data_IF_203680316575
#
_entry.id   IF_203680316575
#
_cell.length_a   1.000
_cell.length_b   1.000
_cell.length_c   1.000
_cell.angle_alpha   90.00
_cell.angle_beta   90.00
_cell.angle_gamma   90.00
#
_symmetry.space_group_name_H-M   'P 1'
#
loop_
_entity.id
_entity.type
_entity.pdbx_description
1 polymer ?
#
# COMPACT_ATOMS: atom_id res chain seq x y z
N UNK A 1 8.19 22.15 -17.29
CA UNK A 1 7.63 20.86 -17.17
C UNK A 1 7.63 20.47 -15.23
N UNK A 2 6.80 20.46 -14.32
CA UNK A 2 6.71 20.26 -13.30
C UNK A 2 6.83 18.59 -12.88
N UNK A 3 7.94 17.88 -12.47
CA UNK A 3 8.14 16.85 -12.17
C UNK A 3 7.39 16.40 -11.21
N UNK A 4 6.35 14.98 -11.55
CA UNK A 4 5.08 14.72 -10.57
C UNK A 4 5.66 14.16 -9.81
N UNK A 5 5.95 13.66 -8.13
CA UNK A 5 6.56 12.67 -7.56
C UNK A 5 5.44 11.99 -6.62
N UNK A 6 5.75 10.80 -6.86
CA UNK A 6 4.55 9.80 -5.71
C UNK A 6 5.85 9.27 -5.20
N UNK A 7 5.68 9.06 -3.77
CA UNK A 7 6.94 9.29 -2.85
C UNK A 7 6.88 7.86 -1.89
N UNK A 8 7.51 6.87 -1.72
CA UNK A 8 7.33 5.86 -0.56
C UNK A 8 8.30 6.03 0.17
N UNK A 9 7.19 6.32 1.63
CA UNK A 9 7.54 6.28 2.78
C UNK A 9 8.55 5.29 3.29
N UNK A 10 9.71 5.41 4.00
CA UNK A 10 10.59 4.31 4.30
C UNK A 10 10.28 3.29 5.54
N UNK A 11 9.25 3.32 5.38
CA UNK A 11 8.80 2.19 6.51
C UNK A 11 9.04 0.53 6.59
N UNK A 12 9.65 0.30 7.29
CA UNK A 12 10.42 -1.05 7.78
C UNK A 12 9.11 -2.32 8.00
N UNK A 13 8.96 -3.74 7.46
CA UNK A 13 8.56 -4.52 7.94
C UNK A 13 8.29 -5.03 9.24
N UNK A 14 8.65 -4.34 10.54
CA UNK A 14 8.30 -4.39 12.04
C UNK A 14 8.00 -3.96 12.73
N UNK A 15 7.84 -4.72 13.61
CA UNK A 15 6.75 -4.21 14.75
C UNK A 15 6.40 -2.65 14.88
N UNK A 16 5.73 -1.97 15.50
CA UNK A 16 6.06 -0.50 15.24
C UNK A 16 6.79 -0.22 17.16
N UNK A 17 7.34 1.20 17.19
CA UNK A 17 8.39 1.40 17.69
C UNK A 17 8.34 3.18 17.91
N UNK A 18 8.70 3.82 18.70
CA UNK A 18 8.97 5.30 18.94
C UNK A 18 9.40 5.72 17.97
N UNK A 19 10.61 5.29 16.87
CA UNK A 19 11.14 5.55 15.82
C UNK A 19 10.61 5.48 14.29
N UNK A 20 9.64 4.68 14.31
CA UNK A 20 8.36 4.71 13.09
C UNK A 20 7.44 6.30 13.30
N UNK A 21 7.19 6.47 14.20
CA UNK A 21 6.65 7.65 14.50
C UNK A 21 7.48 9.04 14.20
N UNK A 22 8.74 8.74 14.54
CA UNK A 22 9.24 10.08 14.27
C UNK A 22 9.91 9.96 12.80
N UNK A 23 9.96 8.75 12.13
CA UNK A 23 10.49 8.83 10.67
C UNK A 23 9.50 8.89 9.67
N UNK A 24 7.95 8.49 10.39
CA UNK A 24 7.14 8.93 10.03
C UNK A 24 7.02 10.67 9.30
N UNK A 25 7.04 11.13 10.56
CA UNK A 25 7.12 12.83 10.24
C UNK A 25 8.02 13.70 9.69
N UNK A 26 9.40 12.81 9.86
CA UNK A 26 10.28 12.97 8.37
C UNK A 26 10.54 12.68 7.09
N UNK A 27 9.85 12.04 6.83
CA UNK A 27 9.13 11.44 5.61
C UNK A 27 7.66 11.94 4.74
N UNK A 28 7.04 12.67 5.63
CA UNK A 28 5.96 14.11 5.65
C UNK A 28 6.63 15.02 5.15
N UNK A 29 7.47 15.58 6.02
CA UNK A 29 8.05 16.87 5.60
C UNK A 29 8.89 16.40 4.41
N UNK A 30 9.69 15.66 4.24
CA UNK A 30 10.26 15.40 2.96
C UNK A 30 9.75 15.60 1.48
N UNK A 31 8.20 14.61 1.64
CA UNK A 31 6.80 14.73 0.77
C UNK A 31 6.80 15.83 0.46
N UNK A 32 6.77 16.88 1.14
CA UNK A 32 6.07 18.28 1.24
C UNK A 32 7.12 19.42 0.65
N UNK A 33 8.54 18.83 1.11
CA UNK A 33 9.30 19.81 0.39
C UNK A 33 9.80 19.44 -1.45
N UNK A 34 9.28 18.18 -1.54
CA UNK A 34 9.35 17.33 -2.84
C UNK A 34 8.07 18.00 -3.63
N UNK A 35 7.38 18.54 -2.88
CA UNK A 35 5.89 18.88 -3.51
C UNK A 35 5.28 17.79 -4.10
N UNK A 36 5.35 16.07 -3.22
CA UNK A 36 4.86 15.20 -3.80
C UNK A 36 3.29 15.09 -3.68
N UNK A 37 2.20 14.40 -5.12
CA UNK A 37 0.87 14.34 -4.66
C UNK A 37 0.61 13.65 -3.84
N UNK A 38 1.24 12.97 -3.47
CA UNK A 38 0.95 11.39 -2.52
C UNK A 38 2.28 11.15 -1.35
N UNK A 39 1.84 10.42 -0.40
CA UNK A 39 3.06 9.85 0.30
C UNK A 39 2.23 8.04 0.20
N UNK A 40 2.58 7.25 -0.27
CA UNK A 40 2.55 6.15 0.41
C UNK A 40 3.15 5.72 1.35
N UNK A 41 2.41 5.20 2.43
CA UNK A 41 3.02 4.25 3.72
C UNK A 41 2.38 2.62 3.15
N UNK A 42 3.57 1.61 3.79
CA UNK A 42 2.66 0.53 4.42
C UNK A 42 2.01 0.44 4.77
N UNK A 43 1.25 -0.28 5.09
CA UNK A 43 0.16 -0.57 6.65
C UNK A 43 1.41 -1.37 7.67
N UNK A 44 0.87 -0.79 8.86
CA UNK A 44 1.80 -1.33 10.31
C UNK A 44 0.99 -2.85 9.91
N UNK A 45 2.30 -3.73 10.67
CA UNK A 45 1.83 -5.45 10.54
C UNK A 45 0.49 -5.83 11.23
N UNK A 46 0.81 -4.51 12.45
CA UNK A 46 -0.56 -4.71 14.00
C UNK A 46 -1.75 -4.86 12.74
N UNK A 47 -1.98 -4.26 12.29
CA UNK A 47 -2.65 -3.92 11.21
C UNK A 47 -3.19 -5.31 9.77
N UNK A 48 -1.85 -5.00 9.56
CA UNK A 48 -2.17 -6.12 8.10
C UNK A 48 -2.08 -7.37 8.21
N UNK A 49 -1.88 -8.07 8.93
CA UNK A 49 -1.29 -9.53 9.27
C UNK A 49 -2.37 -10.28 10.41
N UNK A 50 -3.00 -10.87 10.16
CA UNK A 50 -3.74 -11.78 11.46
C UNK A 50 -3.05 -12.15 12.31
N UNK A 51 -1.64 -13.04 12.04
CA UNK A 51 -0.97 -13.48 13.07
C UNK A 51 0.15 -12.35 13.88
N UNK A 52 -0.27 -10.98 13.43
CA UNK A 52 0.25 -9.65 13.94
C UNK A 52 -0.51 -8.92 14.88
N UNK A 53 -1.62 -9.25 14.75
CA UNK A 53 -2.93 -8.27 14.92
C UNK A 53 -2.71 -7.49 16.38
N UNK A 54 -3.00 -6.36 16.14
CA UNK A 54 -2.57 -4.88 17.49
C UNK A 54 -3.27 -3.85 17.01
N UNK A 55 -4.59 -3.74 17.03
CA UNK A 55 -5.90 -2.98 16.41
C UNK A 55 -5.21 -1.85 17.28
N UNK A 56 -5.35 -1.86 18.50
CA UNK A 56 -5.30 -0.55 19.20
C UNK A 56 -3.51 0.75 19.11
N UNK A 57 -2.78 -0.19 18.61
CA UNK A 57 -1.76 0.21 18.39
C UNK A 57 -1.50 0.77 17.13
N UNK A 58 -1.71 0.06 16.05
CA UNK A 58 -1.93 0.49 14.44
C UNK A 58 -2.61 1.32 14.35
N UNK A 59 -4.04 1.38 14.57
CA UNK A 59 -4.65 2.31 14.62
C UNK A 59 -4.28 3.83 15.64
N UNK A 60 -3.68 3.87 16.89
CA UNK A 60 -2.76 4.74 17.05
C UNK A 60 -1.61 5.67 15.91
N UNK A 61 -1.01 4.44 15.43
CA UNK A 61 -0.24 5.16 14.80
C UNK A 61 -0.79 5.07 13.66
N UNK A 62 -1.88 4.84 12.59
CA UNK A 62 -2.40 5.25 11.50
C UNK A 62 -2.90 7.11 11.61
N UNK A 63 -3.70 7.42 12.96
CA UNK A 63 -4.39 7.98 13.16
C UNK A 63 -3.18 9.66 13.43
N UNK A 64 -2.28 9.14 14.26
CA UNK A 64 -0.66 9.81 13.94
C UNK A 64 -0.62 10.42 12.71
N UNK A 65 0.04 9.92 11.91
CA UNK A 65 0.43 10.28 10.61
C UNK A 65 -0.70 10.88 9.64
N UNK A 66 -1.85 10.46 9.90
CA UNK A 66 -3.13 11.31 9.65
C UNK A 66 -3.11 12.64 10.19
N UNK A 67 -2.61 12.44 11.27
CA UNK A 67 -3.02 14.04 11.89
C UNK A 67 -1.39 14.99 11.52
N UNK A 68 -0.43 14.41 10.90
CA UNK A 68 0.92 15.50 11.00
C UNK A 68 0.71 15.46 9.16
N UNK A 69 0.04 14.63 8.44
CA UNK A 69 -0.51 15.14 7.01
C UNK A 69 -1.36 16.09 6.96
N UNK A 70 -2.54 15.81 7.99
CA UNK A 70 -2.98 17.03 7.54
C UNK A 70 -2.30 18.31 7.91
N UNK A 71 -1.54 18.40 9.12
CA UNK A 71 -0.84 19.69 9.17
C UNK A 71 0.27 19.95 8.37
N UNK A 72 0.94 19.24 7.90
CA UNK A 72 1.26 19.50 6.87
C UNK A 72 1.06 19.93 5.21
N UNK A 73 -0.21 19.44 5.08
CA UNK A 73 -1.03 19.85 3.96
C UNK A 73 -0.71 18.51 2.81
N UNK A 74 -0.06 17.47 3.79
CA UNK A 74 0.08 16.51 2.57
C UNK A 74 -0.90 15.09 2.27
N UNK A 75 -1.15 14.90 1.25
CA UNK A 75 -1.68 12.75 0.87
C UNK A 75 -0.99 12.09 1.34
N UNK A 76 -1.80 11.27 2.33
CA UNK A 76 -0.86 9.82 2.47
C UNK A 76 -2.11 9.00 2.05
N UNK A 77 -1.45 7.94 1.38
CA UNK A 77 -2.37 6.63 0.96
C UNK A 77 -1.51 5.38 1.43
N UNK A 78 -2.60 4.47 2.04
CA UNK A 78 -1.95 3.21 2.60
C UNK A 78 -2.06 2.26 2.21
N UNK A 79 -0.93 1.25 1.87
CA UNK A 79 -1.34 0.57 1.20
C UNK A 79 -1.08 -0.79 1.72
N UNK A 80 -1.34 -2.14 1.08
CA UNK A 80 -1.27 -3.52 1.66
C UNK A 80 -0.42 -3.58 1.15
N UNK A 81 0.38 -4.64 2.11
CA UNK A 81 1.40 -5.37 1.72
C UNK A 81 1.27 -6.72 2.11
N UNK A 82 2.33 -7.54 1.69
CA UNK A 82 2.56 -8.96 1.86
C UNK A 82 3.89 -9.22 2.63
N UNK A 83 3.63 -10.41 3.38
CA UNK A 83 4.71 -11.04 4.49
C UNK A 83 5.19 -12.41 3.35
N UNK A 84 6.75 -11.87 3.23
CA UNK A 84 7.12 -12.75 2.35
C UNK A 84 8.53 -13.53 2.92
N UNK A 85 8.96 -14.85 2.91
CA UNK A 85 9.99 -15.22 3.09
C UNK A 85 11.26 -14.80 2.61
N UNK A 86 11.95 -14.12 3.35
CA UNK A 86 13.42 -13.59 2.97
C UNK A 86 14.36 -14.20 1.94
N UNK A 87 14.20 -15.81 2.08
CA UNK A 87 15.02 -16.37 1.18
C UNK A 87 14.53 -16.51 -0.39
N UNK A 88 13.78 -16.38 -0.38
CA UNK A 88 12.81 -16.78 -1.90
C UNK A 88 11.57 -15.87 -2.32
N UNK A 89 11.33 -14.84 -1.64
CA UNK A 89 10.11 -13.65 -1.68
C UNK A 89 9.11 -14.86 -2.10
N UNK A 90 8.39 -15.54 -1.13
CA UNK A 90 7.29 -16.65 -1.52
C UNK A 90 6.48 -16.29 -0.14
N UNK A 91 5.28 -16.40 -1.07
CA UNK A 91 4.34 -15.69 0.46
C UNK A 91 4.13 -16.76 1.84
N UNK A 92 4.51 -15.61 3.16
CA UNK A 92 4.26 -16.28 3.87
C UNK A 92 2.67 -16.11 4.67
N UNK A 93 2.18 -14.79 4.95
CA UNK A 93 0.71 -14.23 5.00
C UNK A 93 0.45 -13.03 4.14
N UNK A 94 -0.48 -13.52 3.77
CA UNK A 94 -1.55 -12.49 2.75
C UNK A 94 -2.00 -11.70 3.49
N UNK A 95 -1.83 -10.08 3.40
CA UNK A 95 -2.94 -9.35 4.41
C UNK A 95 -4.20 -8.93 4.74
N UNK A 96 -4.70 -8.34 5.57
CA UNK A 96 -6.05 -8.25 5.78
C UNK A 96 -6.15 -7.06 5.91
N UNK A 97 -7.96 -6.91 5.19
CA UNK A 97 -7.91 -4.90 5.01
C UNK A 97 -9.36 -4.83 5.71
N UNK A 98 -9.43 -5.96 6.97
CA UNK A 98 -10.45 -5.55 7.95
C UNK A 98 -10.60 -4.79 9.01
N UNK A 99 -8.97 -4.76 9.43
CA UNK A 99 -8.96 -3.57 10.90
C UNK A 99 -8.59 -1.97 10.53
N UNK A 100 -8.94 -2.13 8.92
CA UNK A 100 -8.40 -0.59 8.24
C UNK A 100 -8.95 0.35 8.96
N UNK A 101 -9.19 1.56 9.91
CA UNK A 101 -10.01 2.68 9.57
C UNK A 101 -10.68 3.16 8.66
N UNK A 102 -11.91 3.39 8.68
CA UNK A 102 -12.87 3.99 7.73
C UNK A 102 -12.64 4.99 6.96
N UNK A 103 -11.78 6.00 6.92
CA UNK A 103 -11.83 7.64 6.66
C UNK A 103 -10.29 7.46 6.42
N UNK A 104 -9.36 6.83 6.16
CA UNK A 104 -8.09 7.09 5.29
C UNK A 104 -8.20 6.53 3.54
N UNK A 105 -7.36 7.12 3.12
CA UNK A 105 -7.19 6.91 1.48
C UNK A 105 -6.42 5.48 1.60
N UNK A 106 -6.41 4.85 0.16
CA UNK A 106 -6.15 3.73 0.24
C UNK A 106 -4.91 3.63 -0.83
N UNK A 107 -3.59 2.90 -0.66
CA UNK A 107 -3.12 2.38 -2.03
C UNK A 107 -3.25 1.40 -2.41
N UNK A 108 -3.65 0.57 -3.26
CA UNK A 108 -3.86 -0.77 -4.24
C UNK A 108 -2.54 -1.16 -4.59
N UNK A 109 -1.61 -1.75 -3.86
CA UNK A 109 -0.59 -2.95 -4.27
C UNK A 109 -0.84 -4.31 -5.16
N UNK A 110 -1.18 -3.89 -6.59
CA UNK A 110 -2.33 -5.46 -7.41
C UNK A 110 -1.25 -6.52 -7.24
N UNK A 111 0.37 -6.41 -6.92
CA UNK A 111 0.97 -7.91 -6.93
C UNK A 111 0.98 -8.43 -5.53
N UNK A 112 1.12 -7.56 -4.21
CA UNK A 112 1.15 -8.16 -3.39
C UNK A 112 -0.52 -8.86 -3.11
N UNK A 113 -1.64 -8.34 -3.66
CA UNK A 113 -2.87 -8.33 -3.45
C UNK A 113 -2.99 -10.19 -4.13
N UNK A 114 -2.51 -10.38 -5.58
CA UNK A 114 -2.97 -11.23 -5.87
C UNK A 114 -1.62 -12.84 -5.64
N UNK A 115 -0.92 -12.92 -4.73
CA UNK A 115 0.35 -13.53 -4.32
C UNK A 115 -0.61 -14.52 -3.72
N UNK A 116 -0.57 -16.22 -4.17
CA UNK A 116 -1.21 -17.33 -3.45
C UNK A 116 -2.50 -17.54 -4.11
N UNK A 117 -3.13 -15.93 -4.84
CA UNK A 117 -4.72 -16.02 -5.53
C UNK A 117 -4.93 -17.53 -6.63
N UNK A 118 -6.26 -18.15 -6.14
CA UNK A 118 -6.62 -19.24 -7.19
C UNK A 118 -7.16 -18.23 -8.62
N UNK A 119 -7.62 -17.17 -8.13
CA UNK A 119 -8.53 -16.37 -9.21
C UNK A 119 -8.27 -15.05 -9.20
N UNK A 120 -6.98 -14.28 -8.88
CA UNK A 120 -6.49 -12.94 -8.88
C UNK A 120 -7.21 -12.19 -9.43
N UNK A 121 -8.00 -12.15 -10.94
CA UNK A 121 -9.16 -11.46 -10.93
C UNK A 121 -10.30 -11.04 -10.41
N UNK A 122 -10.78 -12.02 -10.11
CA UNK A 122 -11.44 -12.04 -9.01
C UNK A 122 -11.76 -11.49 -7.42
N UNK A 123 -10.44 -11.94 -7.21
CA UNK A 123 -9.77 -11.36 -6.14
C UNK A 123 -10.18 -9.65 -6.10
N UNK A 124 -9.49 -8.80 -6.95
CA UNK A 124 -8.64 -7.63 -7.20
C UNK A 124 -10.11 -6.95 -7.37
N UNK A 125 -11.20 -7.63 -8.46
CA UNK A 125 -12.80 -7.14 -8.74
C UNK A 125 -13.38 -7.22 -6.99
N UNK A 126 -13.38 -7.89 -5.97
CA UNK A 126 -14.00 -8.21 -5.23
C UNK A 126 -13.51 -6.93 -4.22
N UNK A 127 -12.13 -6.60 -4.28
CA UNK A 127 -11.05 -4.98 -3.33
C UNK A 127 -11.88 -3.97 -4.07
N UNK A 128 -11.96 -3.98 -5.13
CA UNK A 128 -12.48 -2.56 -6.06
C UNK A 128 -13.81 -2.28 -5.87
N UNK A 129 -14.74 -3.53 -5.50
CA UNK A 129 -16.42 -3.60 -4.93
C UNK A 129 -16.16 -3.23 -3.56
N UNK A 130 -15.33 -3.40 -2.80
CA UNK A 130 -15.51 -3.54 -1.60
C UNK A 130 -14.89 -1.87 -1.27
N UNK A 131 -14.08 -1.53 -1.82
CA UNK A 131 -12.85 -0.55 -0.93
C UNK A 131 -12.77 0.58 -2.24
N UNK A 132 -13.22 0.19 -3.69
CA UNK A 132 -13.06 1.44 -4.87
C UNK A 132 -13.30 2.91 -4.59
N UNK A 133 -13.99 3.09 -3.90
CA UNK A 133 -13.83 4.86 -3.28
C UNK A 133 -12.83 5.28 -2.73
N UNK A 134 -12.20 4.74 -1.60
CA UNK A 134 -11.31 4.87 -0.33
C UNK A 134 -9.71 4.75 -1.77
N UNK A 135 -9.68 3.84 -2.34
CA UNK A 135 -8.62 3.73 -3.28
C UNK A 135 -8.21 4.74 -3.96
N UNK A 136 -7.16 5.47 -3.66
CA UNK A 136 -6.60 6.57 -4.91
C UNK A 136 -5.68 6.51 -5.17
N UNK A 137 -4.37 5.83 -5.11
CA UNK A 137 -3.44 5.17 -5.78
C UNK A 137 -3.65 3.62 -5.87
N UNK A 138 -2.40 3.68 -7.11
CA UNK A 138 -2.35 2.31 -7.01
C UNK A 138 -0.83 1.75 -7.32
N UNK A 139 -0.18 1.16 -7.13
CA UNK A 139 0.84 0.54 -7.29
C UNK A 139 0.03 -0.80 -8.40
N UNK A 140 0.66 -0.95 -10.14
CA UNK A 140 0.59 -1.76 -10.58
C UNK A 140 1.56 -2.93 -11.33
N UNK A 141 1.63 -4.18 -10.82
CA UNK A 141 2.86 -5.04 -11.31
C UNK A 141 2.13 -6.17 -10.96
N UNK A 142 2.55 -7.23 -11.75
CA UNK A 142 2.17 -8.81 -11.77
C UNK A 142 3.10 -9.54 -11.12
N UNK A 143 2.96 -10.49 -10.83
CA UNK A 143 3.91 -11.63 -10.25
C UNK A 143 3.31 -13.25 -10.72
N UNK A 144 4.19 -14.07 -10.57
CA UNK A 144 3.75 -15.72 -10.54
C UNK A 144 2.91 -16.63 -9.64
N UNK A 145 2.23 -15.32 -8.46
CA UNK A 145 1.33 -15.98 -8.08
C UNK A 145 2.53 -16.83 -6.72
N UNK A 146 3.42 -16.70 -6.86
CA UNK A 146 4.43 -17.63 -5.46
C UNK A 146 5.04 -16.54 -5.19
N UNK A 147 6.05 -15.59 -5.44
CA UNK A 147 7.31 -14.36 -5.41
C UNK A 147 6.73 -13.20 -5.51
N UNK A 148 6.76 -12.71 -5.31
CA UNK A 148 6.66 -11.00 -5.43
C UNK A 148 8.03 -10.73 -6.81
N UNK A 149 7.50 -11.01 -7.94
CA UNK A 149 8.38 -10.70 -8.78
C UNK A 149 8.68 -9.08 -9.63
N UNK A 150 7.31 -8.31 -9.24
CA UNK A 150 7.41 -6.44 -9.77
C UNK A 150 7.10 -6.60 -11.35
N UNK A 151 6.67 -7.52 -11.63
CA UNK A 151 6.48 -7.93 -12.87
C UNK A 151 5.68 -7.04 -13.85
N UNK A 152 6.02 -6.26 -14.81
CA UNK A 152 4.88 -5.56 -15.74
C UNK A 152 3.86 -5.73 -16.14
N UNK A 153 2.28 -5.30 -16.52
CA UNK A 153 1.11 -5.77 -15.61
C UNK A 153 1.14 -6.32 -17.44
N UNK A 154 0.52 -7.81 -17.35
CA UNK A 154 0.20 -8.73 -17.89
C UNK A 154 -1.03 -9.39 -18.32
N UNK A 155 -1.26 -10.39 -18.24
CA UNK A 155 -2.38 -11.09 -18.59
C UNK A 155 -3.05 -11.35 -17.32
N UNK A 156 -3.05 -11.21 -16.25
CA UNK A 156 -4.25 -10.54 -15.26
C UNK A 156 -4.64 -9.21 -15.34
N UNK A 157 -4.12 -8.36 -15.24
CA UNK A 157 -4.15 -7.04 -14.66
C UNK A 157 -4.94 -6.50 -16.44
N UNK A 158 -4.10 -6.28 -17.75
CA UNK A 158 -4.82 -6.06 -18.82
C UNK A 158 -6.17 -5.77 -19.07
N UNK A 159 -6.34 -6.87 -18.64
CA UNK A 159 -8.20 -6.67 -19.15
C UNK A 159 -8.87 -6.06 -18.04
N UNK A 160 -7.74 -5.86 -16.62
CA UNK A 160 -8.39 -5.23 -16.15
C UNK A 160 -8.22 -3.18 -15.52
N UNK A 161 -6.92 -3.07 -16.56
CA UNK A 161 -6.07 -1.64 -16.37
C UNK A 161 -6.97 -0.40 -16.46
N UNK A 162 -8.08 -0.62 -17.57
CA UNK A 162 -8.78 0.96 -17.79
C UNK A 162 -10.06 1.16 -16.51
N UNK A 163 -10.42 -0.29 -15.87
CA UNK A 163 -11.22 -0.10 -14.81
C UNK A 163 -10.35 0.56 -13.29
N UNK A 164 -9.39 0.05 -13.05
CA UNK A 164 -8.28 0.06 -12.22
C UNK A 164 -7.97 1.46 -12.34
N UNK A 165 -7.45 2.31 -13.03
CA UNK A 165 -6.72 4.11 -13.47
C UNK A 165 -8.25 4.71 -12.81
N UNK A 166 -8.95 4.35 -13.69
CA UNK A 166 -9.89 5.51 -13.85
C UNK A 166 -10.63 6.24 -12.63
N UNK A 167 -9.80 7.64 -12.37
CA UNK A 167 -10.08 8.09 -11.49
C UNK A 167 -8.99 8.04 -10.33
N UNK A 168 -7.99 7.31 -10.42
CA UNK A 168 -6.71 7.21 -9.41
C UNK A 168 -5.58 8.01 -10.02
N UNK A 169 -5.06 8.08 -9.04
CA UNK A 169 -3.19 7.81 -9.55
C UNK A 169 -2.60 6.70 -9.32
N UNK A 170 -1.86 6.21 -10.46
CA UNK A 170 -1.08 5.12 -10.01
C UNK A 170 0.18 5.09 -10.83
N UNK A 171 1.39 3.87 -10.72
CA UNK A 171 2.56 3.95 -11.15
C UNK A 171 2.48 2.88 -11.37
N UNK A 172 3.28 1.95 -12.50
CA UNK A 172 3.68 1.20 -12.42
C UNK A 172 4.82 0.81 -11.39
N UNK A 173 5.07 -0.01 -11.07
CA UNK A 173 6.37 -0.54 -9.94
C UNK A 173 7.39 -1.42 -10.47
N UNK A 174 8.39 -0.86 -11.44
CA UNK A 174 9.44 -1.58 -11.06
C UNK A 174 10.13 -2.57 -10.65
N UNK A 175 10.76 -3.26 -10.77
CA UNK A 175 12.09 -4.38 -10.05
C UNK A 175 12.68 -3.24 -9.65
N UNK A 176 13.20 -2.65 -8.24
CA UNK A 176 13.68 -1.97 -7.57
C UNK A 176 15.36 -2.63 -7.41
#
# INVERSE_FOLDING_TARGET
MFRTYYVHASYSYSPLGVFHYIKAVKDLILARIVNAINITFHFPIELAFPSSINTKRGIVYINWVEFWAKKLKVVVVWENISLLKKTDWSLLEQSTWEYIPKRINLCLDTGHLILGEKNPRKRILEIIKKYGRRIKHLHLHENDLKRDLHLPPGKILKPLFNLLIKGRTWIIEPIS
#
